data_IF_717646614074
#
_entry.id   IF_717646614074
#
_cell.length_a   1.000
_cell.length_b   1.000
_cell.length_c   1.000
_cell.angle_alpha   90.00
_cell.angle_beta   90.00
_cell.angle_gamma   90.00
#
_symmetry.space_group_name_H-M   'P 1'
#
loop_
_entity.id
_entity.type
_entity.pdbx_description
1 polymer ?
#
# COMPACT_ATOMS: atom_id res chain seq x y z
N UNK A 1 10.54 -14.59 5.43
CA UNK A 1 10.20 -13.21 5.39
C UNK A 1 10.64 -12.73 4.11
N UNK A 2 9.40 -12.13 3.48
CA UNK A 2 9.44 -11.43 2.21
C UNK A 2 9.66 -10.33 1.92
N UNK A 3 10.48 -9.94 0.82
CA UNK A 3 10.95 -8.87 0.16
C UNK A 3 12.11 -8.13 1.49
N UNK A 4 13.04 -8.45 2.18
CA UNK A 4 13.76 -8.40 3.11
C UNK A 4 14.47 -6.84 2.93
N UNK A 5 14.68 -6.11 3.20
CA UNK A 5 16.01 -4.39 3.32
C UNK A 5 16.69 -5.36 4.15
N UNK A 6 18.40 -5.24 3.83
CA UNK A 6 19.33 -5.51 4.86
C UNK A 6 19.22 -5.59 6.38
N UNK A 7 18.68 -4.59 6.47
CA UNK A 7 18.28 -3.99 8.08
C UNK A 7 17.36 -5.25 9.32
N UNK A 8 16.30 -5.79 8.00
CA UNK A 8 15.85 -6.84 8.45
C UNK A 8 16.37 -8.23 8.73
N UNK A 9 17.44 -8.09 7.62
CA UNK A 9 18.18 -9.15 8.01
C UNK A 9 19.36 -9.40 9.07
N UNK A 10 19.77 -8.02 8.99
CA UNK A 10 20.57 -8.08 10.50
C UNK A 10 19.78 -7.65 11.71
N UNK A 11 18.90 -7.65 12.06
CA UNK A 11 17.70 -7.61 13.19
C UNK A 11 16.99 -9.11 13.39
N UNK A 12 16.69 -9.69 12.30
CA UNK A 12 16.02 -11.14 12.37
C UNK A 12 17.50 -12.51 12.33
N UNK A 13 18.54 -11.77 11.97
CA UNK A 13 19.52 -12.74 12.21
C UNK A 13 19.99 -12.72 13.67
N UNK A 14 19.63 -11.22 14.57
CA UNK A 14 20.29 -11.68 15.54
C UNK A 14 20.14 -12.63 16.78
N UNK A 15 21.02 -13.17 17.76
CA UNK A 15 20.67 -14.16 18.58
C UNK A 15 19.44 -14.64 19.54
N UNK A 16 18.85 -13.19 19.78
CA UNK A 16 17.59 -13.18 20.49
C UNK A 16 16.35 -14.11 19.66
N UNK A 17 16.70 -13.90 18.47
CA UNK A 17 15.65 -14.60 17.39
C UNK A 17 15.72 -16.20 16.89
N UNK A 18 17.73 -16.10 16.51
CA UNK A 18 18.01 -17.47 16.40
C UNK A 18 18.02 -18.73 17.29
N UNK A 19 17.83 -18.33 18.48
CA UNK A 19 17.23 -19.39 19.51
C UNK A 19 15.77 -20.04 19.18
N UNK A 20 15.07 -19.36 19.05
CA UNK A 20 13.71 -19.73 18.72
C UNK A 20 13.29 -20.03 17.19
N UNK A 21 13.83 -19.48 16.14
CA UNK A 21 13.36 -19.34 15.12
C UNK A 21 14.20 -19.00 13.66
N UNK A 22 13.80 -20.35 12.89
CA UNK A 22 14.33 -20.06 11.78
C UNK A 22 14.10 -19.37 10.17
N UNK A 23 14.51 -18.10 9.99
CA UNK A 23 13.77 -17.40 8.82
C UNK A 23 14.59 -18.12 7.34
N UNK A 24 13.62 -17.84 6.63
CA UNK A 24 13.91 -18.17 5.24
C UNK A 24 13.59 -16.89 4.49
N UNK A 25 14.57 -16.38 3.48
CA UNK A 25 14.41 -15.04 3.40
C UNK A 25 13.82 -15.09 1.40
N UNK A 26 12.89 -14.31 0.61
CA UNK A 26 12.72 -14.47 -0.65
C UNK A 26 11.92 -13.39 -0.85
N UNK A 27 12.39 -12.75 -2.30
CA UNK A 27 11.86 -11.99 -2.98
C UNK A 27 13.37 -10.77 -3.12
N UNK A 28 13.03 -9.62 -3.25
CA UNK A 28 13.85 -8.42 -3.73
C UNK A 28 13.66 -7.35 -2.88
N UNK A 29 14.55 -6.48 -2.99
CA UNK A 29 14.77 -5.01 -2.35
C UNK A 29 13.81 -3.99 -3.89
N UNK A 30 12.49 -3.56 -3.39
CA UNK A 30 11.81 -2.90 -4.64
C UNK A 30 12.81 -1.22 -4.76
N UNK A 31 13.35 -0.85 -3.28
CA UNK A 31 14.38 0.36 -3.71
C UNK A 31 15.60 0.48 -3.80
N UNK A 32 16.21 -0.73 -4.08
CA UNK A 32 17.29 -0.89 -4.57
C UNK A 32 17.79 -1.38 -6.21
N UNK A 33 18.32 -0.43 -6.52
CA UNK A 33 18.80 -0.73 -8.30
C UNK A 33 20.41 -2.28 -7.62
N UNK A 34 20.38 -3.17 -9.23
CA UNK A 34 19.67 -3.29 -9.84
C UNK A 34 18.38 -4.12 -9.70
N UNK A 35 17.83 -4.43 -8.11
CA UNK A 35 17.03 -5.92 -7.80
C UNK A 35 15.61 -5.07 -8.06
N UNK A 36 15.03 -3.59 -8.45
CA UNK A 36 14.06 -3.16 -8.63
C UNK A 36 13.46 -3.23 -10.10
N UNK A 37 14.34 -3.87 -10.81
CA UNK A 37 14.22 -3.72 -12.20
C UNK A 37 13.63 -5.50 -12.47
N UNK A 38 13.39 -6.32 -11.51
CA UNK A 38 12.66 -7.88 -10.99
C UNK A 38 11.47 -6.97 -11.25
N UNK A 39 11.13 -5.75 -10.69
CA UNK A 39 9.08 -5.78 -11.21
C UNK A 39 8.59 -5.68 -12.29
N UNK A 40 9.65 -5.71 -13.02
CA UNK A 40 9.46 -5.31 -14.67
C UNK A 40 8.59 -6.19 -15.25
N UNK A 41 8.74 -7.70 -14.43
CA UNK A 41 8.32 -9.03 -14.69
C UNK A 41 8.45 -9.60 -13.74
N UNK A 42 8.00 -9.12 -12.72
CA UNK A 42 6.96 -9.99 -11.60
C UNK A 42 5.53 -9.99 -11.85
N UNK A 43 5.62 -11.38 -11.69
CA UNK A 43 3.59 -12.09 -11.35
C UNK A 43 3.57 -12.26 -9.85
N UNK A 44 3.06 -11.35 -9.29
CA UNK A 44 2.36 -11.78 -7.65
C UNK A 44 1.54 -13.42 -7.50
N UNK A 45 0.73 -13.37 -8.74
CA UNK A 45 0.50 -14.99 -8.32
C UNK A 45 0.83 -15.87 -8.43
N UNK A 46 1.79 -15.89 -9.95
CA UNK A 46 2.89 -17.17 -10.02
C UNK A 46 3.93 -17.29 -8.52
N UNK A 47 4.54 -15.80 -8.38
CA UNK A 47 5.21 -15.73 -6.99
C UNK A 47 4.41 -16.78 -5.94
N UNK A 48 3.67 -16.38 -5.75
CA UNK A 48 2.65 -16.63 -4.62
C UNK A 48 2.51 -18.41 -4.24
N UNK A 49 2.20 -18.60 -5.55
CA UNK A 49 1.86 -20.47 -5.89
C UNK A 49 3.23 -21.28 -5.78
N UNK A 50 4.68 -20.29 -6.54
CA UNK A 50 5.67 -21.12 -5.88
C UNK A 50 6.25 -20.97 -4.89
N UNK A 51 5.95 -20.17 -3.92
CA UNK A 51 6.03 -20.19 -2.69
C UNK A 51 5.46 -21.02 -1.98
N UNK A 52 4.18 -21.42 -2.08
CA UNK A 52 3.62 -22.00 -1.56
C UNK A 52 3.57 -23.50 -1.94
N UNK A 53 4.16 -24.10 -2.79
CA UNK A 53 4.81 -25.40 -3.37
C UNK A 53 6.11 -25.37 -2.57
N UNK A 54 6.86 -24.54 -2.67
CA UNK A 54 8.51 -24.76 -2.03
C UNK A 54 8.43 -24.87 -0.36
N UNK A 55 7.09 -24.35 0.27
CA UNK A 55 7.29 -23.85 1.47
C UNK A 55 6.07 -25.03 2.61
N UNK A 56 5.78 -25.75 1.82
CA UNK A 56 3.88 -26.79 2.35
C UNK A 56 4.76 -27.58 3.47
N UNK A 57 4.22 -27.53 4.18
CA UNK A 57 4.77 -28.32 5.48
C UNK A 57 6.42 -27.79 5.95
N UNK A 58 6.70 -26.42 5.83
CA UNK A 58 8.43 -26.04 5.92
C UNK A 58 8.07 -25.05 7.03
N UNK A 59 7.36 -24.53 7.06
CA UNK A 59 7.27 -22.82 7.30
C UNK A 59 6.08 -23.09 8.27
N UNK A 60 5.82 -22.03 9.83
CA UNK A 60 5.17 -22.14 10.78
C UNK A 60 4.68 -20.57 10.15
N UNK A 61 4.98 -19.66 9.67
CA UNK A 61 4.45 -18.04 9.41
C UNK A 61 5.00 -17.38 8.26
N UNK A 62 4.57 -16.29 7.96
CA UNK A 62 4.79 -15.62 6.54
C UNK A 62 4.51 -14.61 7.02
N UNK A 63 5.84 -13.41 7.22
CA UNK A 63 5.98 -12.02 7.58
C UNK A 63 6.70 -11.18 6.34
N UNK A 64 6.59 -10.20 6.72
CA UNK A 64 6.84 -9.06 5.18
C UNK A 64 6.83 -7.70 5.97
N UNK A 65 8.20 -6.48 6.13
CA UNK A 65 7.68 -5.18 6.39
C UNK A 65 7.71 -4.54 5.27
N UNK A 66 7.51 -5.07 3.80
CA UNK A 66 7.52 -4.26 2.78
C UNK A 66 5.44 -3.80 2.61
N UNK A 67 5.26 -2.54 2.78
CA UNK A 67 3.85 -2.24 3.12
C UNK A 67 3.49 -2.14 1.24
N UNK A 68 4.30 -1.79 0.32
CA UNK A 68 3.88 -2.08 -0.83
C UNK A 68 2.75 -2.76 -1.35
N UNK A 69 3.37 -4.13 -1.87
CA UNK A 69 2.57 -5.77 -2.28
C UNK A 69 3.07 -6.20 -1.01
N UNK A 70 4.52 -6.16 -0.06
CA UNK A 70 4.95 -7.85 0.41
C UNK A 70 3.60 -7.78 1.74
N UNK A 71 3.29 -6.89 1.99
CA UNK A 71 2.41 -7.41 3.15
C UNK A 71 1.11 -8.02 2.33
N UNK A 72 0.61 -8.08 1.26
CA UNK A 72 -0.08 -8.13 0.88
C UNK A 72 0.55 -9.56 0.64
N UNK A 73 1.25 -9.99 -0.50
CA UNK A 73 1.72 -11.62 -0.45
C UNK A 73 1.73 -12.09 0.66
N UNK A 74 2.16 -11.54 1.61
CA UNK A 74 2.95 -12.28 2.64
C UNK A 74 1.10 -13.07 3.21
N UNK A 75 -0.32 -12.01 3.34
CA UNK A 75 -1.22 -12.31 3.72
C UNK A 75 -1.69 -13.75 2.44
N UNK A 76 -1.79 -13.62 1.41
CA UNK A 76 -2.48 -14.50 0.60
C UNK A 76 -1.30 -15.74 0.79
N UNK A 77 0.11 -15.66 1.24
CA UNK A 77 0.74 -17.11 1.33
C UNK A 77 0.13 -17.68 2.59
N UNK A 78 0.49 -17.34 3.50
CA UNK A 78 -0.16 -17.80 4.20
C UNK A 78 -1.63 -18.30 4.58
N UNK A 79 -2.46 -17.61 4.07
CA UNK A 79 -4.02 -18.07 4.05
C UNK A 79 -3.51 -19.37 2.54
N UNK A 80 -3.00 -19.37 1.57
CA UNK A 80 -2.73 -20.44 0.44
C UNK A 80 -1.76 -21.54 1.16
N UNK A 81 -1.36 -21.52 2.65
CA UNK A 81 -0.24 -22.50 3.53
C UNK A 81 -1.50 -23.04 4.51
N UNK A 82 -2.69 -22.57 4.65
CA UNK A 82 -3.71 -22.30 5.81
C UNK A 82 -2.71 -21.84 7.44
N UNK A 83 -1.93 -21.16 6.77
CA UNK A 83 -1.12 -20.37 8.34
C UNK A 83 -1.65 -19.31 9.05
N UNK A 84 -1.51 -19.09 9.96
CA UNK A 84 -1.96 -17.58 11.00
C UNK A 84 -1.11 -16.36 10.03
N UNK A 85 -2.24 -15.52 9.93
CA UNK A 85 -2.23 -14.17 9.43
C UNK A 85 -2.99 -13.35 8.78
N UNK A 86 -2.74 -12.13 8.63
CA UNK A 86 -4.40 -11.36 8.22
C UNK A 86 -5.22 -11.67 6.60
N UNK A 87 -5.99 -11.80 6.97
CA UNK A 87 -7.08 -11.84 4.82
C UNK A 87 -6.16 -10.85 4.23
N UNK A 88 -5.81 -11.73 3.04
CA UNK A 88 -5.75 -10.59 1.98
C UNK A 88 -6.37 -9.34 1.36
N UNK A 89 -8.21 -9.89 1.86
CA UNK A 89 -9.28 -8.58 1.40
C UNK A 89 -8.91 -7.77 2.47
N UNK A 90 -8.80 -7.95 3.22
CA UNK A 90 -8.79 -7.35 4.92
C UNK A 90 -7.62 -5.88 4.25
N UNK A 91 -6.21 -6.49 4.10
CA UNK A 91 -5.08 -6.02 3.58
C UNK A 91 -5.28 -5.07 2.21
N UNK A 92 -6.45 -5.56 1.37
CA UNK A 92 -6.80 -5.20 0.10
C UNK A 92 -7.61 -3.80 0.53
N UNK A 93 -8.63 -3.84 1.25
CA UNK A 93 -9.34 -2.79 1.70
C UNK A 93 -8.45 -1.65 2.80
N UNK A 94 -7.68 -2.27 3.30
CA UNK A 94 -7.03 -1.20 4.43
C UNK A 94 -6.33 -0.26 3.48
N UNK A 95 -5.19 -1.03 2.32
CA UNK A 95 -4.33 -0.30 1.51
C UNK A 95 -4.46 0.38 0.22
N UNK A 96 -5.97 0.02 -0.40
CA UNK A 96 -6.25 0.74 -1.25
C UNK A 96 -7.00 1.97 -0.48
N UNK A 97 -6.97 3.17 -0.53
CA UNK A 97 -7.06 4.20 -0.35
C UNK A 97 -8.84 4.80 -0.26
N UNK A 98 -9.36 4.44 -1.86
CA UNK A 98 -10.67 4.66 -1.76
C UNK A 98 -11.34 3.93 -1.43
N UNK A 99 -11.15 2.39 -1.35
CA UNK A 99 -12.15 1.31 -0.54
C UNK A 99 -12.03 1.58 0.94
N UNK A 100 -10.62 1.95 1.61
CA UNK A 100 -10.68 2.82 2.83
C UNK A 100 -10.99 3.61 3.33
N UNK A 101 -11.24 4.98 2.31
CA UNK A 101 -12.97 5.81 2.69
C UNK A 101 -14.02 5.37 2.47
N UNK A 102 -14.26 4.31 1.75
CA UNK A 102 -15.71 3.72 1.66
C UNK A 102 -15.98 2.81 2.96
N UNK A 103 -14.90 2.23 3.42
CA UNK A 103 -14.94 1.44 5.20
C UNK A 103 -15.18 2.21 6.19
N UNK A 104 -14.29 3.44 6.06
CA UNK A 104 -14.25 4.36 7.20
C UNK A 104 -15.41 5.64 7.87
N UNK A 105 -16.07 5.73 6.15
CA UNK A 105 -17.22 6.75 5.66
C UNK A 105 -18.66 5.82 6.71
N UNK A 106 -18.75 4.48 6.68
CA UNK A 106 -19.69 3.94 7.24
C UNK A 106 -19.30 3.58 8.72
N UNK A 107 -18.60 3.28 9.05
CA UNK A 107 -17.97 3.42 10.71
C UNK A 107 -17.95 4.63 11.34
N UNK A 108 -17.16 5.50 10.89
CA UNK A 108 -17.01 6.82 11.34
C UNK A 108 -17.15 7.88 10.17
N UNK A 109 -18.28 8.11 9.78
CA UNK A 109 -18.64 9.19 8.91
C UNK A 109 -18.38 10.60 9.22
N UNK A 110 -18.39 11.26 10.28
CA UNK A 110 -18.29 12.07 10.73
C UNK A 110 -16.81 12.41 11.14
N UNK A 111 -15.82 11.53 10.90
CA UNK A 111 -14.02 11.70 10.46
C UNK A 111 -13.75 11.23 9.15
N UNK A 112 -14.84 11.20 8.48
CA UNK A 112 -14.35 10.63 6.79
C UNK A 112 -14.25 12.18 6.04
N UNK A 113 -13.45 12.51 5.37
CA UNK A 113 -13.79 13.46 4.42
C UNK A 113 -14.53 12.91 3.55
N UNK A 114 -14.53 14.00 2.57
CA UNK A 114 -15.83 13.96 1.31
C UNK A 114 -14.47 13.16 0.20
N UNK A 115 -14.82 12.12 -0.63
CA UNK A 115 -14.37 11.65 -1.60
C UNK A 115 -14.63 11.61 -2.52
N UNK A 116 -14.11 10.82 -3.91
CA UNK A 116 -14.07 10.00 -4.95
C UNK A 116 -12.85 9.79 -5.70
N UNK A 117 -13.57 8.63 -6.62
CA UNK A 117 -12.39 7.97 -7.65
C UNK A 117 -12.53 9.03 -8.50
N UNK A 118 -11.35 9.09 -8.92
CA UNK A 118 -10.68 9.57 -10.74
C UNK A 118 -10.13 8.51 -11.26
N UNK A 119 -10.70 8.75 -12.78
CA UNK A 119 -9.69 7.46 -13.61
C UNK A 119 -8.98 8.06 -13.87
N UNK A 120 -8.17 7.16 -14.18
CA UNK A 120 -6.64 7.42 -14.48
C UNK A 120 -5.70 7.31 -16.25
N UNK A 121 -7.09 6.26 -16.82
CA UNK A 121 -6.38 5.52 -18.23
C UNK A 121 -7.03 6.49 -19.34
N UNK A 122 -8.27 7.26 -19.04
CA UNK A 122 -9.16 7.63 -19.82
C UNK A 122 -8.71 9.12 -19.97
N UNK A 123 -8.09 10.23 -19.28
CA UNK A 123 -8.03 10.78 -19.07
C UNK A 123 -9.06 12.24 -18.24
N UNK A 124 -8.80 12.80 -17.00
CA UNK A 124 -9.74 13.42 -16.30
C UNK A 124 -10.54 14.72 -17.54
N UNK A 125 -11.94 14.30 -18.09
CA UNK A 125 -12.75 15.28 -18.79
C UNK A 125 -13.33 16.13 -18.17
N UNK A 126 -13.84 15.83 -16.53
CA UNK A 126 -14.38 16.78 -16.34
C UNK A 126 -13.73 17.05 -14.26
N UNK A 127 -13.84 18.45 -13.66
CA UNK A 127 -13.71 18.43 -12.84
C UNK A 127 -14.37 17.69 -11.85
N UNK A 128 -13.44 17.99 -10.41
CA UNK A 128 -14.43 16.53 -9.46
C UNK A 128 -15.80 16.54 -8.56
N UNK A 129 -16.53 15.83 -8.16
CA UNK A 129 -17.77 16.37 -8.25
C UNK A 129 -17.90 17.55 -6.52
N UNK A 130 -16.66 16.62 -5.88
CA UNK A 130 -16.49 17.69 -4.88
C UNK A 130 -15.69 18.73 -4.46
N UNK A 131 -15.44 19.33 -6.32
CA UNK A 131 -15.20 20.70 -6.03
C UNK A 131 -13.54 20.59 -5.83
N UNK A 132 -13.13 22.41 -6.17
CA UNK A 132 -11.54 22.98 -5.44
C UNK A 132 -11.55 23.66 -4.52
N UNK A 133 -10.97 23.87 -3.47
CA UNK A 133 -9.65 22.93 -3.60
C UNK A 133 -9.91 21.41 -3.19
N UNK A 134 -8.93 20.56 -3.91
CA UNK A 134 -9.10 19.43 -3.00
C UNK A 134 -7.60 18.43 -2.66
N UNK A 135 -7.81 17.39 -2.09
CA UNK A 135 -6.06 16.70 -2.21
C UNK A 135 -6.47 15.54 -2.99
N UNK A 136 -5.12 15.32 -4.52
CA UNK A 136 -5.26 14.20 -4.89
C UNK A 136 -4.07 13.32 -4.72
N UNK A 137 -4.44 12.22 -4.91
CA UNK A 137 -3.53 10.99 -4.47
C UNK A 137 -3.86 9.65 -5.14
N UNK A 138 -2.31 8.67 -5.55
CA UNK A 138 -3.08 7.83 -6.19
C UNK A 138 -3.37 6.93 -5.34
N UNK A 139 -5.02 5.74 -5.15
CA UNK A 139 -5.64 5.01 -4.76
C UNK A 139 -3.97 3.55 -3.82
N UNK A 140 -3.41 3.21 -4.53
CA UNK A 140 -2.06 2.50 -4.11
C UNK A 140 -1.02 3.01 -4.65
N UNK A 141 -0.30 3.96 -3.70
CA UNK A 141 1.40 4.58 -3.34
C UNK A 141 2.11 4.78 -2.03
N UNK A 142 3.03 5.00 -2.07
CA UNK A 142 3.76 4.92 -0.58
C UNK A 142 4.46 5.93 -0.92
N UNK A 143 4.93 6.11 0.13
CA UNK A 143 5.84 7.63 -0.19
C UNK A 143 5.49 9.48 -0.65
N UNK A 144 4.20 9.26 -0.41
CA UNK A 144 3.39 10.60 -1.05
C UNK A 144 3.65 10.81 -2.61
N UNK A 145 3.91 9.79 -3.11
CA UNK A 145 4.24 9.71 -4.47
C UNK A 145 3.02 10.46 -5.32
N UNK A 146 3.00 11.16 -6.24
CA UNK A 146 1.88 12.07 -7.04
C UNK A 146 0.48 12.76 -6.38
N UNK A 147 1.17 12.53 -4.77
CA UNK A 147 -0.05 13.55 -3.89
C UNK A 147 0.54 14.65 -3.49
N UNK A 148 -1.08 15.73 -4.26
CA UNK A 148 -0.92 16.75 -4.24
C UNK A 148 -1.76 17.91 -3.82
N UNK A 149 -1.87 18.77 -3.87
CA UNK A 149 -2.71 19.90 -3.56
C UNK A 149 -3.37 20.23 -4.56
N UNK A 150 -4.48 20.20 -5.31
CA UNK A 150 -5.04 20.89 -6.54
C UNK A 150 -6.05 21.78 -6.51
N UNK A 151 -5.97 23.29 -6.82
CA UNK A 151 -6.69 24.43 -6.54
C UNK A 151 -7.65 24.27 -7.92
N UNK A 152 -7.26 23.82 -8.89
CA UNK A 152 -8.16 24.08 -10.67
C UNK A 152 -8.05 22.49 -11.17
N UNK A 153 -9.10 22.73 -12.16
CA UNK A 153 -9.50 21.78 -13.14
C UNK A 153 -8.07 21.70 -13.99
N UNK A 154 -7.18 22.19 -14.63
CA UNK A 154 -6.23 22.92 -15.46
C UNK A 154 -4.94 22.38 -14.67
N UNK A 155 -4.93 22.71 -13.09
CA UNK A 155 -3.33 21.64 -12.44
C UNK A 155 -3.98 20.01 -12.12
N UNK A 156 -5.26 19.50 -12.08
CA UNK A 156 -5.56 18.22 -12.13
C UNK A 156 -5.47 17.85 -13.02
N UNK A 157 -5.66 18.40 -14.78
CA UNK A 157 -5.41 17.54 -15.86
C UNK A 157 -3.79 17.86 -16.04
N UNK A 158 -2.86 18.85 -15.31
CA UNK A 158 -1.17 18.62 -15.50
C UNK A 158 -1.05 18.01 -14.85
N UNK A 159 -1.25 17.28 -13.28
CA UNK A 159 -1.13 16.11 -12.43
C UNK A 159 -1.33 14.76 -13.21
N UNK A 160 -2.32 14.54 -14.03
CA UNK A 160 -2.56 13.45 -14.54
C UNK A 160 -2.29 13.42 -15.86
N UNK A 161 -1.29 14.18 -16.58
CA UNK A 161 -0.46 14.05 -17.95
C UNK A 161 0.67 13.53 -17.85
N UNK A 162 0.56 11.98 -17.87
CA UNK A 162 1.78 11.25 -17.58
C UNK A 162 2.50 10.98 -19.35
N UNK A 163 3.72 10.38 -19.35
CA UNK A 163 3.90 10.41 -20.50
C UNK A 163 4.03 8.79 -20.60
N UNK A 164 4.01 8.18 -21.68
CA UNK A 164 4.23 6.66 -21.73
C UNK A 164 4.56 5.77 -21.03
N UNK A 165 6.08 6.33 -21.01
CA UNK A 165 7.22 5.85 -20.23
C UNK A 165 6.67 5.89 -18.18
N UNK A 166 6.40 6.99 -18.02
CA UNK A 166 5.61 7.04 -16.57
C UNK A 166 4.23 6.35 -16.61
N UNK A 167 3.41 6.12 -17.15
CA UNK A 167 2.25 5.38 -17.19
C UNK A 167 2.42 4.35 -17.24
N UNK A 168 3.90 3.45 -18.02
CA UNK A 168 4.20 2.19 -17.78
C UNK A 168 4.55 1.76 -16.24
N UNK A 169 5.20 2.46 -15.79
CA UNK A 169 6.47 2.59 -14.75
C UNK A 169 5.37 2.55 -13.67
N UNK A 170 4.25 3.15 -13.57
CA UNK A 170 3.27 3.25 -12.34
C UNK A 170 2.53 2.33 -12.66
N UNK A 171 2.00 1.73 -14.17
CA UNK A 171 1.09 0.31 -14.02
C UNK A 171 2.05 -0.92 -13.37
N UNK A 172 3.36 -0.97 -13.54
CA UNK A 172 3.99 -2.40 -13.44
C UNK A 172 4.03 -2.52 -11.64
N UNK A 173 4.29 -0.71 -11.32
CA UNK A 173 4.61 -0.59 -9.51
C UNK A 173 3.02 -1.13 -8.79
N UNK A 174 1.88 -1.44 -9.63
CA UNK A 174 0.85 -1.41 -8.86
C UNK A 174 0.01 -2.58 -9.11
N UNK A 175 0.89 -3.27 -10.27
CA UNK A 175 0.14 -4.71 -10.71
C UNK A 175 -0.06 -5.74 -9.86
N UNK A 176 0.93 -6.04 -9.20
CA UNK A 176 1.10 -7.49 -8.29
C UNK A 176 0.18 -6.51 -6.83
N UNK A 177 -0.07 -5.58 -6.90
CA UNK A 177 -1.45 -5.47 -6.07
C UNK A 177 -2.80 -5.43 -6.36
N UNK A 178 -2.75 -5.03 -7.62
CA UNK A 178 -4.27 -5.12 -8.61
C UNK A 178 -4.66 -6.56 -9.11
N UNK A 179 -3.47 -7.30 -9.59
CA UNK A 179 -3.56 -8.88 -9.66
C UNK A 179 -3.85 -9.71 -8.57
N UNK A 180 -3.32 -9.57 -7.20
CA UNK A 180 -4.07 -9.80 -6.25
C UNK A 180 -5.71 -9.34 -5.81
N UNK A 181 -5.90 -8.46 -5.88
CA UNK A 181 -7.04 -7.28 -5.37
C UNK A 181 -8.35 -8.05 -6.39
N UNK A 182 -8.38 -8.43 -7.49
CA UNK A 182 -9.12 -9.53 -8.05
C UNK A 182 -9.09 -10.33 -7.57
N UNK A 183 -8.40 -11.05 -7.63
CA UNK A 183 -8.57 -12.59 -6.85
C UNK A 183 -9.24 -12.84 -5.58
N UNK A 184 -8.75 -11.62 -4.68
CA UNK A 184 -9.38 -12.00 -3.31
C UNK A 184 -10.48 -10.88 -3.06
N UNK A 185 -10.76 -9.95 -3.83
CA UNK A 185 -12.37 -8.93 -3.39
C UNK A 185 -13.22 -8.74 -4.98
N UNK A 186 -14.17 -8.32 -4.63
CA UNK A 186 -14.93 -8.05 -5.09
C UNK A 186 -14.87 -6.60 -6.02
N UNK A 187 -13.78 -5.85 -5.92
CA UNK A 187 -13.64 -4.16 -6.08
C UNK A 187 -13.49 -4.09 -7.41
N UNK A 188 -13.84 -3.35 -7.67
CA UNK A 188 -14.11 -2.87 -9.09
C UNK A 188 -13.45 -2.01 -9.35
N UNK A 189 -12.89 -0.75 -8.54
CA UNK A 189 -12.18 0.13 -8.96
C UNK A 189 -10.44 -0.30 -9.02
N UNK A 190 -9.44 -0.50 -9.82
CA UNK A 190 -8.30 -0.92 -9.68
C UNK A 190 -7.19 -0.17 -9.54
N UNK A 191 -6.21 -0.47 -9.06
CA UNK A 191 -5.06 0.02 -8.46
C UNK A 191 -4.88 1.33 -9.25
N UNK A 192 -4.63 1.51 -9.77
CA UNK A 192 -4.43 2.64 -11.30
C UNK A 192 -5.23 3.59 -11.39
N UNK A 193 -5.97 3.69 -10.18
CA UNK A 193 -7.12 5.05 -10.23
C UNK A 193 -6.54 6.15 -9.01
N UNK A 194 -6.75 7.35 -9.13
CA UNK A 194 -6.23 8.35 -8.23
C UNK A 194 -7.69 8.58 -7.28
N UNK A 195 -7.72 9.11 -5.98
CA UNK A 195 -8.51 9.40 -5.10
C UNK A 195 -8.41 11.12 -5.19
N UNK A 196 -9.78 11.94 -5.12
CA UNK A 196 -9.63 12.95 -4.54
C UNK A 196 -10.44 13.06 -3.41
N UNK A 197 -9.87 13.81 -2.58
CA UNK A 197 -10.33 14.11 -0.96
C UNK A 197 -10.56 15.42 -0.86
N UNK A 198 -11.41 15.78 0.04
CA UNK A 198 -11.24 16.86 0.76
C UNK A 198 -10.37 17.51 1.52
N UNK A 199 -9.38 18.38 1.62
CA UNK A 199 -8.81 18.79 2.43
C UNK A 199 -8.87 19.03 3.96
N UNK A 200 -8.57 18.74 4.41
CA UNK A 200 -8.21 18.07 6.10
C UNK A 200 -7.47 19.04 6.89
N UNK A 201 -7.92 20.34 7.74
CA UNK A 201 -7.64 21.15 8.49
C UNK A 201 -7.00 19.86 9.86
N UNK A 202 -5.76 20.62 10.86
CA UNK A 202 -5.68 20.11 12.05
C UNK A 202 -3.81 19.63 11.98
N UNK A 203 -3.87 19.07 12.72
CA UNK A 203 -2.24 18.45 13.37
C UNK A 203 -2.09 16.98 12.69
N UNK A 204 -1.62 16.64 11.79
CA UNK A 204 -1.48 15.25 11.31
C UNK A 204 -0.34 14.38 12.50
N UNK A 205 -0.68 13.41 12.63
CA UNK A 205 -0.39 12.54 13.74
C UNK A 205 -0.13 11.20 13.38
N UNK A 206 0.66 10.02 13.92
CA UNK A 206 0.76 8.96 13.08
C UNK A 206 0.16 8.12 14.67
N UNK A 207 -0.77 6.86 14.56
CA UNK A 207 -1.23 5.87 15.06
C UNK A 207 -0.57 4.74 15.11
N UNK A 208 0.83 4.51 15.82
CA UNK A 208 1.35 3.04 15.72
C UNK A 208 0.80 2.28 16.92
N UNK A 209 0.70 0.81 16.28
CA UNK A 209 -0.21 -0.26 16.55
C UNK A 209 0.11 -2.03 16.11
N UNK A 210 -0.87 -2.70 16.72
CA UNK A 210 -1.27 -3.96 15.99
C UNK A 210 -2.49 -4.39 16.85
N UNK A 211 -2.99 -5.24 15.67
CA UNK A 211 -4.38 -6.11 15.87
C UNK A 211 -3.60 -7.55 15.61
N UNK A 212 -4.20 -8.25 16.96
CA UNK A 212 -3.89 -9.60 17.08
C UNK A 212 -5.43 -10.43 17.50
N UNK A 213 -6.06 -11.36 16.97
CA UNK A 213 -7.34 -11.81 17.33
C UNK A 213 -8.82 -10.99 17.49
N UNK A 214 -8.56 -9.94 16.62
CA UNK A 214 -9.49 -8.70 16.39
C UNK A 214 -8.87 -7.59 17.77
N UNK A 215 -8.29 -8.15 18.86
CA UNK A 215 -7.93 -6.96 19.36
C UNK A 215 -6.96 -5.84 19.14
N UNK A 216 -7.48 -4.58 19.30
CA UNK A 216 -6.72 -3.47 18.41
C UNK A 216 -5.77 -3.07 19.80
N UNK A 217 -4.32 -3.50 19.77
CA UNK A 217 -3.15 -2.65 20.66
C UNK A 217 -2.63 -1.24 20.02
N UNK A 218 -2.68 -0.33 20.31
CA UNK A 218 -1.93 1.30 20.16
C UNK A 218 -0.92 0.85 20.87
N UNK A 219 0.27 1.47 20.50
CA UNK A 219 1.26 1.31 20.96
C UNK A 219 2.00 2.74 21.47
N UNK A 220 1.44 3.89 20.41
CA UNK A 220 1.78 5.03 20.80
C UNK A 220 1.14 5.91 19.97
N UNK A 221 1.22 7.08 19.63
CA UNK A 221 0.89 8.41 18.76
C UNK A 221 2.10 8.73 18.87
N UNK A 222 2.16 9.53 17.78
CA UNK A 222 3.34 10.18 17.24
C UNK A 222 2.97 11.25 16.61
N UNK A 223 3.94 12.59 16.60
CA UNK A 223 3.46 14.10 15.71
C UNK A 223 4.38 13.88 14.71
N UNK A 224 3.67 14.03 13.71
CA UNK A 224 4.26 13.87 12.10
C UNK A 224 4.99 15.32 11.79
N UNK A 225 6.12 15.99 11.50
CA UNK A 225 6.69 16.81 11.77
C UNK A 225 6.73 16.89 9.75
N UNK A 226 6.43 18.17 9.48
CA UNK A 226 6.67 18.41 7.95
C UNK A 226 7.81 19.92 7.92
N UNK A 227 8.08 19.17 6.43
CA UNK A 227 9.30 20.48 6.15
C UNK A 227 8.43 21.69 6.37
N UNK A 228 8.95 22.87 6.40
CA UNK A 228 8.93 24.14 7.13
C UNK A 228 8.46 24.60 5.74
N UNK A 229 6.42 25.16 5.83
CA UNK A 229 6.60 25.81 4.52
C UNK A 229 5.65 24.75 3.78
N UNK A 230 5.53 23.38 3.61
CA UNK A 230 5.49 22.62 2.89
C UNK A 230 4.02 21.23 3.37
N UNK A 231 3.82 20.98 2.98
CA UNK A 231 2.43 19.62 3.46
C UNK A 231 3.20 18.33 2.71
N UNK A 232 4.95 18.45 2.92
CA UNK A 232 5.39 17.68 2.89
C UNK A 232 6.16 16.71 4.45
N UNK A 233 5.85 15.65 4.27
CA UNK A 233 6.44 15.23 5.59
C UNK A 233 8.09 14.62 5.82
N UNK A 234 8.54 15.08 6.58
CA UNK A 234 9.87 14.66 7.23
C UNK A 234 10.34 13.79 8.05
N UNK A 235 9.78 13.64 9.16
CA UNK A 235 10.01 12.34 9.84
C UNK A 235 9.13 12.27 11.13
N UNK A 236 9.02 11.64 11.91
CA UNK A 236 7.65 11.17 12.80
C UNK A 236 8.34 11.32 14.08
#
# INVERSE_FOLDING_TARGET
>A
MLFPKDWDRVELDHPRYRAGYRFYYEGFDLFRFPDNARLLSFDARRYVDRLARKYRGRIDGVISNNEHFGALIAAALAQRLGLPGADPAVIIAAQHKYYARCLQSRIVPGATPRFEALPYDDGITAPPQLGFPCFVKPVKATYSVLARHVESFAQLRALMDFSPLEGLILRKLVQPFDDLMRLYTPFTIGARAMIAEEILDGVQVNIDGYVHNGVINVLGVVDEVMYPGTQAFMRF
#
